data_IF_510301794433
#
_entry.id   IF_510301794433
#
_cell.length_a   1.000
_cell.length_b   1.000
_cell.length_c   1.000
_cell.angle_alpha   90.00
_cell.angle_beta   90.00
_cell.angle_gamma   90.00
#
_symmetry.space_group_name_H-M   'P 1'
#
loop_
_entity.id
_entity.type
_entity.pdbx_description
1 polymer ?
#
# COMPACT_ATOMS: atom_id res chain seq x y z
N UNK A 1 -1.74 -0.98 -16.14
CA UNK A 1 -1.09 -1.16 -14.93
C UNK A 1 -0.89 -2.34 -14.39
N UNK A 2 -1.86 -3.57 -14.91
CA UNK A 2 -1.46 -5.04 -14.54
C UNK A 2 -0.40 -5.24 -14.43
N UNK A 3 0.88 -4.87 -15.46
CA UNK A 3 2.42 -5.89 -15.26
C UNK A 3 2.89 -5.35 -14.23
N UNK A 4 2.63 -4.06 -13.80
CA UNK A 4 3.32 -3.19 -13.13
C UNK A 4 2.70 -4.15 -11.09
N UNK A 5 1.17 -4.08 -11.37
CA UNK A 5 0.85 -4.44 -10.27
C UNK A 5 1.08 -6.08 -9.68
N UNK A 6 1.74 -6.87 -11.00
CA UNK A 6 1.89 -8.09 -11.02
C UNK A 6 3.25 -8.35 -10.13
N UNK A 7 3.99 -6.88 -10.61
CA UNK A 7 5.92 -6.83 -10.20
C UNK A 7 5.44 -6.55 -8.69
N UNK A 8 4.30 -5.77 -7.73
CA UNK A 8 4.04 -5.03 -7.24
C UNK A 8 4.01 -6.84 -5.93
N UNK A 9 2.85 -7.76 -6.28
CA UNK A 9 2.43 -8.25 -5.81
C UNK A 9 3.86 -9.44 -5.48
N UNK A 10 4.34 -9.70 -6.51
CA UNK A 10 5.59 -10.71 -6.67
C UNK A 10 6.49 -9.93 -6.05
N UNK A 11 7.09 -8.95 -5.60
CA UNK A 11 7.97 -8.07 -4.36
C UNK A 11 7.22 -8.32 -3.35
N UNK A 12 5.93 -8.07 -2.95
CA UNK A 12 5.07 -8.46 -1.35
C UNK A 12 5.56 -9.94 -0.77
N UNK A 13 4.86 -10.87 -2.04
CA UNK A 13 5.00 -12.47 -1.68
C UNK A 13 7.02 -12.48 -1.23
N UNK A 14 7.72 -11.74 -2.16
CA UNK A 14 9.38 -12.16 -1.66
C UNK A 14 9.31 -11.72 -0.86
N UNK A 15 9.11 -10.84 -0.09
CA UNK A 15 9.33 -10.03 1.42
C UNK A 15 8.71 -10.75 2.27
N UNK A 16 8.17 -11.53 2.39
CA UNK A 16 7.21 -12.68 3.17
C UNK A 16 8.09 -13.82 2.96
N UNK A 17 8.50 -14.24 1.62
CA UNK A 17 9.34 -15.74 1.49
C UNK A 17 10.82 -15.83 2.24
N UNK A 18 11.75 -14.10 2.00
CA UNK A 18 12.89 -14.26 2.24
C UNK A 18 12.88 -12.86 2.67
N UNK A 19 13.07 -12.25 3.81
CA UNK A 19 12.80 -10.67 4.05
C UNK A 19 14.67 -10.45 4.73
N UNK A 20 15.33 -11.65 4.48
CA UNK A 20 16.47 -11.14 5.18
C UNK A 20 17.33 -10.93 3.98
N UNK A 21 17.30 -11.30 2.21
CA UNK A 21 17.60 -11.33 1.05
C UNK A 21 17.01 -10.03 0.47
N UNK A 22 15.39 -9.61 1.09
CA UNK A 22 14.84 -8.12 0.86
C UNK A 22 15.39 -7.38 1.47
N UNK A 23 15.89 -7.25 2.41
CA UNK A 23 16.49 -6.24 3.53
C UNK A 23 17.85 -6.03 2.87
N UNK A 24 18.49 -6.86 2.28
CA UNK A 24 20.17 -6.36 1.59
C UNK A 24 19.26 -5.87 0.37
N UNK A 25 18.75 -6.14 0.05
CA UNK A 25 18.59 -5.13 -1.78
C UNK A 25 17.87 -4.23 -1.15
N UNK A 26 16.63 -3.74 -0.24
CA UNK A 26 16.26 -2.71 0.01
C UNK A 26 17.61 -1.79 0.83
N UNK A 27 18.31 -2.47 1.50
CA UNK A 27 19.12 -1.43 1.91
C UNK A 27 20.63 -0.72 1.12
N UNK A 28 20.74 -1.54 -0.41
CA UNK A 28 21.75 -1.13 -1.11
C UNK A 28 21.00 0.27 -1.41
N UNK A 29 19.60 -0.25 -2.00
CA UNK A 29 18.79 1.46 -2.61
C UNK A 29 18.63 2.28 -1.90
N UNK A 30 18.76 2.10 -0.12
CA UNK A 30 18.33 3.30 0.67
C UNK A 30 19.56 4.19 0.96
N UNK A 31 20.79 3.56 1.01
CA UNK A 31 21.63 3.63 0.94
C UNK A 31 22.00 3.27 2.51
N UNK A 32 21.26 2.43 3.08
CA UNK A 32 21.23 2.22 5.04
C UNK A 32 22.33 0.65 5.29
N UNK A 33 22.02 0.46 6.47
CA UNK A 33 22.34 -0.82 7.04
C UNK A 33 21.00 -1.59 7.01
N UNK A 34 21.51 -3.17 6.52
CA UNK A 34 20.57 -4.43 6.08
C UNK A 34 19.63 -4.41 7.53
N UNK A 35 20.44 -4.48 8.73
CA UNK A 35 19.85 -4.94 10.11
C UNK A 35 18.85 -3.37 10.13
N UNK A 36 18.97 -2.39 9.58
CA UNK A 36 18.41 -0.98 10.10
C UNK A 36 16.56 -1.33 9.46
N UNK A 37 17.13 -1.93 8.05
CA UNK A 37 15.81 -2.29 6.96
C UNK A 37 14.89 -3.63 7.45
N UNK A 38 15.51 -4.86 7.93
CA UNK A 38 15.06 -5.80 8.94
C UNK A 38 14.07 -5.16 10.60
N UNK A 39 14.40 -4.37 10.69
CA UNK A 39 14.20 -3.87 12.09
C UNK A 39 12.41 -2.91 12.10
N UNK A 40 12.96 -2.61 10.61
CA UNK A 40 11.47 -1.50 9.88
C UNK A 40 10.77 -2.54 9.44
N UNK A 41 10.75 -3.40 8.70
CA UNK A 41 10.06 -4.20 7.93
C UNK A 41 9.26 -5.31 9.32
N UNK A 42 9.36 -5.22 10.19
CA UNK A 42 8.80 -6.38 11.32
C UNK A 42 7.79 -5.24 12.20
N UNK A 43 7.84 -3.88 11.31
CA UNK A 43 6.66 -2.79 11.88
C UNK A 43 5.84 -2.85 10.87
N UNK A 44 6.15 -3.26 9.63
CA UNK A 44 4.54 -3.44 8.63
C UNK A 44 3.90 -4.19 7.88
N UNK A 45 3.44 -4.29 7.68
CA UNK A 45 2.37 -5.60 7.13
C UNK A 45 2.60 -5.65 5.31
N UNK A 46 2.82 -6.30 4.25
CA UNK A 46 2.99 -6.25 2.81
C UNK A 46 2.16 -7.04 2.54
N UNK A 47 0.97 -7.02 2.29
CA UNK A 47 -0.18 -8.00 1.72
C UNK A 47 0.02 -7.88 0.42
N UNK A 48 -0.34 -9.02 -0.40
CA UNK A 48 -0.76 -9.65 -1.34
C UNK A 48 -1.33 -8.85 -1.88
N UNK A 49 -1.95 -9.48 -3.73
CA UNK A 49 -3.09 -8.83 -4.83
C UNK A 49 -4.17 -8.87 -3.95
N UNK A 50 -4.14 -10.16 -3.55
CA UNK A 50 -5.53 -10.71 -3.06
C UNK A 50 -6.17 -9.99 -1.59
N UNK A 51 -5.13 -10.13 -0.65
CA UNK A 51 -5.23 -9.10 0.68
C UNK A 51 -5.64 -7.80 -0.02
N UNK A 52 -5.00 -7.05 -0.85
CA UNK A 52 -5.44 -5.48 -1.47
C UNK A 52 -6.62 -5.28 -1.45
N UNK A 53 -6.92 -6.37 -2.84
CA UNK A 53 -8.09 -6.42 -3.21
C UNK A 53 -9.33 -6.12 -2.59
N UNK A 54 -9.23 -6.84 -0.84
CA UNK A 54 -10.42 -6.56 -0.03
C UNK A 54 -10.62 -5.54 0.19
N UNK A 55 -11.66 -5.61 1.38
CA UNK A 55 -12.58 -4.78 2.10
C UNK A 55 -11.62 -3.54 2.70
N UNK A 56 -10.47 -4.15 3.84
CA UNK A 56 -9.30 -3.06 4.14
C UNK A 56 -8.92 -1.91 3.02
N UNK A 57 -8.82 -2.17 2.21
CA UNK A 57 -7.40 -1.69 1.22
C UNK A 57 -8.14 -1.18 -0.15
N UNK A 58 -8.55 -1.91 -1.46
CA UNK A 58 -9.10 -1.60 -2.35
C UNK A 58 -10.50 -1.57 -2.77
N UNK A 59 -10.96 -2.68 -1.80
CA UNK A 59 -12.73 -2.93 -1.24
C UNK A 59 -13.10 -1.47 -0.44
N UNK A 60 -12.54 -0.41 -0.20
CA UNK A 60 -12.99 0.67 0.07
C UNK A 60 -12.19 2.00 1.32
N UNK A 61 -11.00 0.43 1.88
CA UNK A 61 -10.65 0.95 2.88
C UNK A 61 -9.45 2.33 2.71
N UNK A 62 -8.85 2.01 1.60
CA UNK A 62 -8.21 3.38 1.12
C UNK A 62 -8.53 4.60 0.79
N UNK A 63 -10.29 4.43 -0.07
CA UNK A 63 -11.08 5.42 -0.16
C UNK A 63 -11.35 6.36 1.32
N UNK A 64 -11.51 5.52 2.64
CA UNK A 64 -12.14 5.65 3.61
C UNK A 64 -10.75 6.05 4.50
N UNK A 65 -9.75 5.92 4.27
CA UNK A 65 -8.54 6.24 5.06
C UNK A 65 -7.91 7.77 4.41
N UNK A 66 -8.14 8.03 3.02
CA UNK A 66 -8.03 9.34 1.84
C UNK A 66 -8.90 10.25 2.92
N UNK A 67 -10.15 9.64 2.79
CA UNK A 67 -11.39 11.05 3.18
C UNK A 67 -10.84 11.19 4.57
N UNK A 68 -10.52 10.40 5.60
CA UNK A 68 -10.49 10.64 7.07
C UNK A 68 -9.08 11.16 7.46
N UNK A 69 -8.20 10.92 6.21
CA UNK A 69 -7.15 12.09 6.24
C UNK A 69 -7.14 13.61 5.56
N UNK A 70 -7.76 13.74 4.42
CA UNK A 70 -8.20 14.98 4.40
C UNK A 70 -9.50 15.53 5.28
N UNK A 71 -9.86 15.09 6.06
CA UNK A 71 -10.63 15.67 6.96
C UNK A 71 -9.68 15.91 8.21
N UNK A 72 -8.97 15.14 8.61
CA UNK A 72 -8.15 15.91 9.69
C UNK A 72 -7.29 16.88 9.36
N UNK A 73 -6.70 16.88 8.13
CA UNK A 73 -5.72 17.96 7.67
C UNK A 73 -6.66 19.23 7.68
N UNK A 74 -8.06 18.97 7.38
CA UNK A 74 -8.84 20.32 7.38
C UNK A 74 -8.99 20.67 8.84
N UNK A 75 -9.20 20.04 9.22
CA UNK A 75 -9.27 20.32 11.27
C UNK A 75 -8.26 21.07 11.67
N UNK A 76 -7.02 20.32 11.28
CA UNK A 76 -5.57 21.58 11.49
C UNK A 76 -5.01 22.15 10.43
N UNK A 77 -5.87 22.73 9.51
CA UNK A 77 -5.81 23.85 9.21
C UNK A 77 -4.65 23.84 7.70
N UNK A 78 -4.32 22.76 7.36
CA UNK A 78 -3.53 22.22 6.27
C UNK A 78 -3.92 22.68 4.63
N UNK A 79 -5.73 22.13 4.90
CA UNK A 79 -6.69 22.10 3.70
C UNK A 79 -7.90 22.84 4.11
N UNK A 80 -8.57 22.46 3.02
CA UNK A 80 -9.80 22.88 2.77
C UNK A 80 -10.52 21.57 3.51
N UNK A 81 -9.85 21.20 3.98
CA UNK A 81 -11.12 19.46 4.41
C UNK A 81 -10.90 18.59 3.51
N UNK A 82 -11.67 17.59 3.64
CA UNK A 82 -12.64 16.71 2.89
C UNK A 82 -13.37 16.89 1.52
N UNK A 83 -13.52 16.12 0.77
CA UNK A 83 -14.89 15.97 -0.42
C UNK A 83 -15.65 14.79 0.22
N UNK A 84 -16.58 14.92 -0.81
CA UNK A 84 -17.74 13.78 -0.64
C UNK A 84 -16.85 12.69 -0.90
N UNK A 85 -17.30 11.44 0.48
CA UNK A 85 -16.92 9.97 0.23
C UNK A 85 -16.56 9.42 -0.78
N UNK A 86 -18.03 9.52 -1.60
CA UNK A 86 -18.31 9.04 -3.04
C UNK A 86 -17.19 9.80 -4.20
N UNK A 87 -16.47 10.77 -3.82
CA UNK A 87 -15.30 11.55 -4.50
C UNK A 87 -14.04 10.51 -4.43
N UNK A 88 -13.75 10.12 -3.35
CA UNK A 88 -12.37 9.27 -2.88
C UNK A 88 -12.93 7.33 -3.58
N UNK A 89 -14.37 7.50 -3.14
CA UNK A 89 -14.85 5.64 -4.00
C UNK A 89 -14.00 5.95 -5.26
N UNK A 90 -14.67 6.81 -6.17
CA UNK A 90 -14.68 6.94 -7.49
C UNK A 90 -12.77 7.20 -8.22
N UNK A 91 -11.96 7.72 -6.98
CA UNK A 91 -10.43 8.09 -7.58
C UNK A 91 -9.64 7.23 -6.90
N UNK A 92 -10.00 6.09 -6.36
CA UNK A 92 -9.07 5.06 -6.18
C UNK A 92 -10.22 4.14 -7.47
N UNK A 93 -8.95 3.17 -8.11
CA UNK A 93 -8.32 2.71 -9.35
C UNK A 93 -8.44 1.11 -9.14
N UNK A 94 -9.44 0.49 -8.24
CA UNK A 94 -8.91 -0.79 -8.23
C UNK A 94 -9.09 -2.20 -9.23
N UNK A 95 -9.67 -1.81 -10.31
CA UNK A 95 -9.24 -2.72 -11.58
C UNK A 95 -7.91 -3.30 -11.67
N UNK A 96 -6.91 -2.64 -11.57
CA UNK A 96 -5.85 -3.79 -11.72
C UNK A 96 -5.85 -4.50 -10.55
N UNK A 97 -5.78 -4.27 -9.29
CA UNK A 97 -5.22 -5.77 -8.14
C UNK A 97 -6.17 -6.44 -8.23
N UNK A 98 -7.93 -6.17 -8.66
CA UNK A 98 -8.75 -7.16 -8.99
C UNK A 98 -8.28 -8.19 -9.83
N UNK A 99 -7.34 -7.85 -10.74
CA UNK A 99 -7.42 -8.65 -12.16
C UNK A 99 -6.31 -9.38 -11.48
N UNK A 100 -5.19 -8.81 -11.04
CA UNK A 100 -4.09 -10.13 -10.40
C UNK A 100 -4.32 -10.96 -8.90
N UNK A 101 -5.37 -10.55 -8.43
CA UNK A 101 -6.01 -11.12 -7.65
C UNK A 101 -6.69 -12.44 -7.72
N UNK A 102 -7.45 -12.47 -8.96
CA UNK A 102 -8.21 -13.43 -9.75
C UNK A 102 -7.30 -14.38 -10.45
N UNK A 103 -6.27 -14.32 -10.47
CA UNK A 103 -5.03 -15.05 -11.76
C UNK A 103 -4.30 -16.16 -10.83
#
# INVERSE_FOLDING_TARGET
MEMWTRLQDHAATEIAEDPDATAESMAQMLGTDPQTVREQMTGYSYPDAAAQAGPDYFGGGVAGSLHSTAGFLGEVGLTGGASSEEHYEQIVYPDAIQEVAAS
#
